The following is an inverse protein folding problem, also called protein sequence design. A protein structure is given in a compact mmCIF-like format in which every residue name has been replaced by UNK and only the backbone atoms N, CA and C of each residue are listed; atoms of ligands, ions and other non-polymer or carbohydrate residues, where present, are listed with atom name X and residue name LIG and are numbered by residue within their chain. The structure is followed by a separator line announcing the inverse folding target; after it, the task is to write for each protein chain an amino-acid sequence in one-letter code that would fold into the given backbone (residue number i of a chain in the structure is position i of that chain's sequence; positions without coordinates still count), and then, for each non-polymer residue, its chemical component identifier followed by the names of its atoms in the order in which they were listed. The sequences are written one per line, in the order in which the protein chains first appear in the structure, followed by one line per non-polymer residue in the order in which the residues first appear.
data_IF_433368281236
#
_entry.id   IF_433368281236
#
_cell.length_a   1.000
_cell.length_b   1.000
_cell.length_c   1.000
_cell.angle_alpha   90.00
_cell.angle_beta   90.00
_cell.angle_gamma   90.00
#
_symmetry.space_group_name_H-M   'P 1'
#
loop_
_entity.id
_entity.type
_entity.pdbx_description
1 polymer ?
#
# COMPACT_ATOMS: atom_id res chain seq x y z
N UNK A 1 -23.55 -0.61 5.13
CA UNK A 1 -23.34 -0.33 3.84
C UNK A 1 -23.82 -1.18 2.97
N UNK A 2 -24.55 -0.98 1.27
CA UNK A 2 -25.00 -1.44 0.34
C UNK A 2 -24.02 -1.96 -0.76
N UNK A 3 -23.86 -3.23 -0.77
CA UNK A 3 -23.26 -3.66 -1.81
C UNK A 3 -22.83 -2.76 -2.80
N UNK A 4 -24.10 -2.54 -4.07
CA UNK A 4 -23.48 -1.47 -5.30
C UNK A 4 -22.70 -0.49 -5.02
N UNK A 5 -22.69 0.08 -3.62
CA UNK A 5 -21.31 1.04 -3.18
C UNK A 5 -20.16 0.94 -3.33
N UNK A 6 -19.89 -0.30 -2.60
CA UNK A 6 -18.54 -0.71 -2.47
C UNK A 6 -18.14 -1.89 -3.62
N UNK A 7 -18.65 -2.72 -4.34
CA UNK A 7 -18.24 -3.67 -4.95
C UNK A 7 -19.19 -2.99 -6.57
N UNK A 8 -17.89 -3.30 -7.61
CA UNK A 8 -18.48 -3.26 -9.01
C UNK A 8 -19.34 -4.12 -9.62
N UNK A 9 -19.71 -3.94 -10.37
CA UNK A 9 -20.38 -5.23 -11.35
C UNK A 9 -21.61 -6.00 -10.58
N UNK A 10 -21.92 -5.85 -9.34
CA UNK A 10 -22.68 -6.47 -8.97
C UNK A 10 -24.07 -6.73 -8.97
N UNK A 11 -24.55 -8.03 -9.29
CA UNK A 11 -25.82 -8.55 -9.94
C UNK A 11 -26.53 -7.73 -9.46
N UNK A 12 -28.17 -7.13 -10.37
CA UNK A 12 -29.14 -6.51 -9.92
C UNK A 12 -29.64 -6.96 -8.51
N UNK A 13 -30.12 -7.97 -8.43
CA UNK A 13 -30.40 -8.66 -7.10
C UNK A 13 -30.09 -8.34 -5.80
N UNK A 14 -28.35 -8.28 -6.08
CA UNK A 14 -27.34 -7.88 -4.81
C UNK A 14 -27.12 -6.92 -4.43
N UNK A 15 -27.36 -6.01 -5.48
CA UNK A 15 -27.24 -4.69 -4.90
C UNK A 15 -27.51 -3.90 -3.73
N UNK A 16 -28.47 -3.81 -3.39
CA UNK A 16 -28.92 -3.60 -2.18
C UNK A 16 -28.67 -4.65 -0.84
N UNK A 17 -28.27 -5.46 -0.76
CA UNK A 17 -27.84 -6.34 0.28
C UNK A 17 -26.82 -5.42 1.06
N UNK A 18 -27.25 -5.19 2.49
CA UNK A 18 -26.38 -4.88 3.47
C UNK A 18 -25.27 -5.52 3.96
N UNK A 19 -24.45 -4.96 4.46
CA UNK A 19 -23.07 -5.89 5.02
C UNK A 19 -22.33 -4.90 6.04
N UNK A 20 -22.09 -5.55 7.30
CA UNK A 20 -21.79 -4.55 8.23
C UNK A 20 -20.08 -4.30 8.07
N UNK A 21 -19.06 -4.42 7.73
CA UNK A 21 -17.83 -5.16 7.54
C UNK A 21 -17.37 -5.66 6.46
N UNK A 22 -15.69 -6.29 6.31
CA UNK A 22 -14.86 -6.83 5.50
C UNK A 22 -13.63 -7.65 6.53
N UNK A 23 -13.57 -8.87 5.94
CA UNK A 23 -12.49 -9.57 6.96
C UNK A 23 -11.79 -10.87 5.98
N UNK A 24 -10.69 -10.67 5.39
CA UNK A 24 -10.09 -11.86 5.15
C UNK A 24 -9.35 -13.08 5.99
N UNK A 25 -9.57 -12.31 7.44
CA UNK A 25 -9.16 -13.61 8.08
C UNK A 25 -10.64 -14.00 8.52
N UNK A 26 -10.83 -15.16 9.15
CA UNK A 26 -11.88 -16.39 9.27
C UNK A 26 -12.36 -15.95 10.67
N UNK A 27 -10.67 -15.42 11.87
CA UNK A 27 -10.87 -15.67 13.39
C UNK A 27 -11.72 -13.84 13.44
N UNK A 28 -11.34 -13.35 12.99
CA UNK A 28 -11.69 -11.97 12.41
C UNK A 28 -13.40 -11.63 11.94
N UNK A 29 -13.52 -12.57 11.40
CA UNK A 29 -15.10 -12.40 11.12
C UNK A 29 -16.56 -11.57 11.64
N UNK A 30 -17.41 -11.07 11.63
CA UNK A 30 -18.66 -10.25 12.20
C UNK A 30 -19.30 -10.77 11.33
N UNK A 31 -20.98 -11.01 12.06
CA UNK A 31 -21.78 -10.97 11.39
C UNK A 31 -22.38 -10.17 10.76
N UNK A 32 -23.01 -10.43 9.75
CA UNK A 32 -23.00 -9.74 8.19
C UNK A 32 -21.71 -9.05 7.62
N UNK A 33 -20.77 -9.65 8.02
CA UNK A 33 -19.75 -9.48 6.90
C UNK A 33 -19.37 -9.88 5.83
N UNK A 34 -18.34 -8.94 4.89
CA UNK A 34 -17.97 -9.69 3.60
C UNK A 34 -16.81 -10.76 4.02
N UNK A 35 -16.72 -12.35 3.74
CA UNK A 35 -15.82 -12.87 3.68
C UNK A 35 -14.81 -13.18 2.44
N UNK A 36 -13.59 -12.07 2.13
CA UNK A 36 -12.88 -12.25 1.02
C UNK A 36 -11.42 -13.73 1.27
N UNK A 37 -12.07 -14.64 0.55
CA UNK A 37 -11.37 -15.81 0.56
C UNK A 37 -9.97 -15.90 0.06
N UNK A 38 -9.33 -15.66 0.24
CA UNK A 38 -7.42 -15.19 -0.65
C UNK A 38 -6.94 -16.19 -0.29
N UNK A 39 -6.39 -16.52 -1.68
CA UNK A 39 -5.16 -17.68 -2.02
C UNK A 39 -3.80 -16.97 -1.26
N UNK A 40 -3.54 -17.60 0.02
CA UNK A 40 -1.99 -16.95 -0.13
C UNK A 40 -1.08 -17.94 -0.54
N UNK A 41 0.39 -17.99 0.08
CA UNK A 41 1.37 -18.73 -0.26
C UNK A 41 1.25 -20.19 -0.08
N UNK A 42 1.31 -20.11 1.16
CA UNK A 42 1.36 -21.07 2.33
C UNK A 42 -0.31 -21.79 2.17
N UNK A 43 -1.11 -21.20 2.29
CA UNK A 43 -2.32 -21.16 3.06
C UNK A 43 -3.46 -20.60 2.13
N UNK A 44 -4.66 -21.68 1.74
CA UNK A 44 -5.60 -21.31 0.59
C UNK A 44 -6.88 -20.98 1.59
N UNK A 45 -7.25 -19.53 1.23
CA UNK A 45 -8.43 -18.91 2.39
C UNK A 45 -9.72 -19.65 1.87
N UNK A 46 -9.44 -19.88 0.91
CA UNK A 46 -11.10 -20.54 0.10
C UNK A 46 -11.50 -22.07 1.44
N UNK A 47 -10.53 -22.29 1.96
CA UNK A 47 -10.74 -23.65 3.19
C UNK A 47 -11.30 -23.21 4.76
N UNK A 48 -11.52 -21.84 4.75
CA UNK A 48 -11.76 -21.19 5.44
C UNK A 48 -13.59 -20.97 5.76
N UNK A 49 -13.47 -20.83 4.20
CA UNK A 49 -14.93 -20.15 3.98
C UNK A 49 -16.15 -20.98 4.86
N UNK A 50 -16.22 -21.97 5.09
CA UNK A 50 -17.25 -22.67 6.06
C UNK A 50 -16.96 -21.99 7.75
N UNK A 51 -16.12 -21.75 7.90
CA UNK A 51 -16.13 -21.07 9.43
C UNK A 51 -16.44 -19.93 9.08
N UNK A 52 -16.31 -19.36 7.97
CA UNK A 52 -16.62 -17.56 7.75
C UNK A 52 -18.58 -17.70 7.74
N UNK A 53 -18.86 -18.29 7.20
CA UNK A 53 -20.18 -18.65 7.36
C UNK A 53 -20.59 -18.61 8.68
N UNK A 54 -20.33 -19.86 9.63
CA UNK A 54 -20.07 -20.70 10.96
C UNK A 54 -20.86 -18.89 11.54
N UNK A 55 -19.03 -18.33 11.13
CA UNK A 55 -19.03 -16.55 12.08
C UNK A 55 -19.94 -15.77 11.97
N UNK A 56 -21.18 -16.16 10.52
CA UNK A 56 -22.02 -14.95 9.77
C UNK A 56 -21.91 -14.21 9.00
N UNK A 57 -20.50 -14.61 8.23
CA UNK A 57 -20.22 -14.14 7.12
C UNK A 57 -21.56 -14.38 6.13
N UNK A 58 -21.94 -13.02 5.44
CA UNK A 58 -23.42 -13.59 4.32
C UNK A 58 -22.97 -13.54 2.77
N UNK A 59 -21.99 -12.89 2.93
CA UNK A 59 -20.96 -12.69 1.70
C UNK A 59 -19.51 -13.32 1.19
N UNK A 60 -19.41 -14.02 0.34
CA UNK A 60 -18.06 -14.89 0.32
C UNK A 60 -17.87 -14.10 -1.09
N UNK A 61 -16.13 -13.62 -1.12
CA UNK A 61 -15.54 -13.26 -2.34
C UNK A 61 -14.72 -14.26 -2.56
N UNK A 62 -13.98 -15.02 -4.09
CA UNK A 62 -13.22 -15.88 -4.20
C UNK A 62 -12.57 -15.73 -5.56
N UNK A 63 -11.69 -15.59 -6.23
CA UNK A 63 -11.31 -15.87 -7.60
C UNK A 63 -11.87 -16.90 -8.39
N UNK A 64 -11.89 -17.92 -6.98
CA UNK A 64 -12.48 -19.24 -8.03
C UNK A 64 -14.40 -19.24 -8.00
N UNK A 65 -14.90 -19.95 -8.97
CA UNK A 65 -15.95 -19.98 -9.23
C UNK A 65 -16.74 -21.05 -8.29
N UNK A 66 -17.38 -20.39 -6.87
CA UNK A 66 -17.66 -21.14 -6.36
C UNK A 66 -19.16 -21.64 -6.63
N UNK A 67 -19.08 -22.93 -6.10
CA UNK A 67 -20.88 -23.96 -6.36
C UNK A 67 -21.27 -23.44 -5.24
N UNK A 68 -22.71 -22.88 -5.65
CA UNK A 68 -23.59 -22.31 -4.49
C UNK A 68 -24.06 -23.56 -3.27
N UNK A 69 -23.13 -23.70 -2.48
CA UNK A 69 -23.27 -24.99 -1.10
C UNK A 69 -24.29 -24.77 -0.09
N UNK A 70 -24.57 -23.47 0.32
CA UNK A 70 -25.24 -23.09 1.58
C UNK A 70 -26.41 -21.70 1.34
N UNK A 71 -27.23 -22.40 1.62
CA UNK A 71 -28.69 -21.21 1.43
C UNK A 71 -28.55 -19.92 2.10
N UNK A 72 -28.94 -18.77 1.40
CA UNK A 72 -28.59 -17.29 2.03
C UNK A 72 -27.29 -17.06 2.01
N UNK A 73 -26.18 -17.49 1.57
CA UNK A 73 -24.93 -17.15 1.33
C UNK A 73 -24.60 -16.85 -0.17
N UNK A 74 -24.60 -15.81 0.02
CA UNK A 74 -23.76 -14.66 -1.48
C UNK A 74 -22.71 -14.90 -1.93
N UNK A 75 -22.55 -15.87 -3.06
CA UNK A 75 -20.91 -15.63 -3.49
C UNK A 75 -20.50 -14.70 -4.76
N UNK A 76 -19.42 -13.96 -5.04
CA UNK A 76 -19.41 -12.97 -5.59
C UNK A 76 -18.09 -13.59 -6.37
N UNK A 77 -17.86 -13.41 -7.83
CA UNK A 77 -16.25 -14.22 -8.44
C UNK A 77 -15.89 -12.80 -8.61
N UNK A 78 -14.34 -12.45 -8.75
CA UNK A 78 -13.60 -11.40 -8.80
C UNK A 78 -12.49 -12.05 -9.86
N UNK A 79 -11.72 -11.24 -10.53
CA UNK A 79 -10.59 -11.40 -11.30
C UNK A 79 -8.91 -11.30 -10.60
N UNK A 80 -9.44 -10.71 -9.23
CA UNK A 80 -8.25 -9.95 -8.64
C UNK A 80 -8.89 -9.90 -7.22
N UNK A 81 -8.84 -10.49 -6.55
CA UNK A 81 -9.78 -10.48 -4.78
C UNK A 81 -8.64 -9.75 -3.90
N UNK A 82 -7.43 -9.76 -4.00
CA UNK A 82 -6.66 -8.83 -3.22
C UNK A 82 -6.76 -7.03 -3.29
N UNK A 83 -7.01 -7.04 -4.72
CA UNK A 83 -7.21 -5.77 -5.89
C UNK A 83 -8.49 -5.41 -5.24
N UNK A 84 -9.87 -6.07 -5.44
CA UNK A 84 -10.72 -5.88 -5.29
C UNK A 84 -10.92 -5.61 -3.23
N UNK A 85 -9.96 -6.26 -2.98
CA UNK A 85 -10.26 -6.01 -0.59
C UNK A 85 -9.58 -4.66 -0.92
N UNK A 86 -8.04 -4.32 -1.76
CA UNK A 86 -8.20 -2.86 -0.83
C UNK A 86 -8.63 -1.45 -1.77
N UNK A 87 -9.42 -1.51 -2.57
CA UNK A 87 -10.29 -1.05 -3.54
C UNK A 87 -11.64 -0.69 -2.73
N UNK A 88 -12.43 -1.74 -1.96
CA UNK A 88 -13.18 -1.68 -0.86
C UNK A 88 -12.78 -1.26 0.46
N UNK A 89 -11.85 -1.76 1.38
CA UNK A 89 -11.25 -1.26 2.15
C UNK A 89 -11.04 0.51 2.32
N UNK A 90 -10.47 0.78 1.32
CA UNK A 90 -10.22 2.57 1.30
C UNK A 90 -11.51 3.12 0.61
N UNK A 91 -12.74 2.34 0.31
CA UNK A 91 -14.22 3.18 0.27
C UNK A 91 -14.88 3.26 1.60
N UNK A 92 -14.15 1.78 2.59
CA UNK A 92 -15.03 2.21 3.88
C UNK A 92 -14.41 2.60 4.82
N UNK A 93 -12.79 3.06 4.41
CA UNK A 93 -12.49 4.30 5.51
C UNK A 93 -11.91 4.87 4.65
N UNK A 94 -12.67 5.97 4.57
CA UNK A 94 -13.00 7.39 3.59
C UNK A 94 -11.58 8.47 4.04
N UNK A 95 -11.82 8.49 5.63
CA UNK A 95 -10.96 9.55 5.88
C UNK A 95 -9.15 9.01 5.92
N UNK A 96 -8.60 9.61 4.89
CA UNK A 96 -7.59 9.37 4.17
C UNK A 96 -6.31 10.57 4.91
N UNK A 97 -5.18 10.58 4.85
CA UNK A 97 -4.00 11.70 5.27
C UNK A 97 -4.04 12.32 3.51
N UNK A 98 -4.27 13.55 3.34
CA UNK A 98 -3.47 14.44 2.33
C UNK A 98 -2.51 14.21 1.44
N UNK A 99 -1.35 14.28 2.34
CA UNK A 99 -0.24 14.18 1.78
C UNK A 99 0.67 12.59 1.71
N UNK A 100 0.18 11.66 0.66
CA UNK A 100 0.70 10.56 0.50
C UNK A 100 2.25 10.56 -0.33
N UNK A 101 2.80 9.86 0.26
CA UNK A 101 4.33 9.50 -0.18
C UNK A 101 4.51 8.52 0.10
N UNK A 102 4.95 7.56 -0.78
CA UNK A 102 5.46 5.79 -0.85
C UNK A 102 6.51 5.85 -1.18
N UNK A 103 7.73 5.01 -0.78
CA UNK A 103 9.14 4.95 -0.98
C UNK A 103 8.95 2.96 -1.48
N UNK A 104 9.67 3.09 -2.81
CA UNK A 104 10.05 1.42 -3.25
C UNK A 104 11.36 1.63 -3.44
N UNK A 105 11.82 0.74 -3.46
CA UNK A 105 13.91 -0.23 -3.68
C UNK A 105 14.04 -1.33 -2.95
N UNK A 106 15.04 -1.71 -3.14
CA UNK A 106 15.79 -2.67 -1.87
C UNK A 106 15.88 -2.44 -1.20
N UNK A 107 17.05 -1.31 -0.69
CA UNK A 107 17.60 -0.61 0.22
C UNK A 107 17.52 0.83 0.30
N UNK A 108 17.45 1.28 1.82
CA UNK A 108 17.21 2.83 2.29
C UNK A 108 15.78 3.39 2.23
N UNK A 109 14.62 2.09 1.87
CA UNK A 109 12.91 2.67 1.83
C UNK A 109 12.60 2.91 4.16
N UNK A 110 13.37 2.18 4.20
CA UNK A 110 12.97 2.51 5.86
C UNK A 110 13.98 3.75 6.59
N UNK A 111 14.81 4.39 5.74
CA UNK A 111 15.83 5.00 6.43
C UNK A 111 15.17 6.48 5.71
N UNK A 112 15.01 6.97 4.70
CA UNK A 112 14.38 7.63 3.95
C UNK A 112 12.68 7.76 4.54
N UNK A 113 12.15 7.08 4.90
CA UNK A 113 10.84 7.21 5.35
C UNK A 113 10.73 7.70 6.48
N UNK A 114 11.78 7.22 7.69
CA UNK A 114 12.79 7.75 8.59
C UNK A 114 13.00 9.10 8.76
N UNK A 115 13.60 9.40 7.97
CA UNK A 115 14.62 10.87 7.69
C UNK A 115 13.27 11.79 7.80
N UNK A 116 12.63 11.62 6.41
CA UNK A 116 11.30 12.39 6.31
C UNK A 116 10.52 13.13 7.81
N UNK A 117 10.20 11.39 8.55
CA UNK A 117 9.49 11.71 9.42
C UNK A 117 10.16 12.72 10.92
N UNK A 118 11.46 12.42 10.88
CA UNK A 118 12.61 13.19 11.94
C UNK A 118 12.52 14.29 11.38
N UNK A 119 12.74 14.93 9.86
CA UNK A 119 12.70 16.12 9.72
C UNK A 119 11.79 16.79 9.57
N UNK A 120 10.06 16.68 9.55
CA UNK A 120 9.41 17.38 9.61
C UNK A 120 8.81 17.33 11.09
N UNK A 121 9.15 16.60 11.52
CA UNK A 121 8.70 16.78 13.09
C UNK A 121 9.64 17.50 13.68
N UNK A 122 10.72 17.78 13.36
CA UNK A 122 12.09 18.69 14.27
C UNK A 122 11.39 20.43 13.95
N UNK A 123 10.62 20.27 12.56
CA UNK A 123 10.03 21.64 12.34
C UNK A 123 8.48 21.63 12.49
N UNK A 124 8.35 20.77 13.22
CA UNK A 124 6.97 21.03 14.55
C UNK A 124 5.92 20.85 13.69
N UNK A 125 6.11 19.76 12.06
CA UNK A 125 4.99 19.18 11.44
C UNK A 125 4.13 17.83 11.84
N UNK A 126 3.00 17.94 11.99
CA UNK A 126 2.30 16.57 12.11
C UNK A 126 2.81 15.64 10.87
N UNK A 127 3.29 14.84 11.51
CA UNK A 127 3.86 13.47 10.42
C UNK A 127 3.71 12.36 10.81
N UNK A 128 3.75 10.89 10.23
CA UNK A 128 3.72 9.83 10.24
C UNK A 128 4.55 9.13 9.72
N UNK A 129 5.19 7.94 10.21
CA UNK A 129 6.13 7.48 8.56
C UNK A 129 5.07 5.60 9.07
N UNK A 130 4.95 4.89 7.73
CA UNK A 130 4.38 3.68 8.20
C UNK A 130 5.79 3.02 7.50
N UNK A 131 5.64 1.82 7.76
CA UNK A 131 6.38 1.04 7.50
C UNK A 131 7.41 -0.31 8.08
N UNK A 132 9.14 -1.02 8.10
CA UNK A 132 9.48 -1.80 9.15
C UNK A 132 10.01 -1.40 9.82
N UNK A 133 9.56 -0.49 10.76
CA UNK A 133 9.81 0.01 12.20
C UNK A 133 8.27 0.55 12.53
N UNK A 134 7.37 -0.30 12.40
CA UNK A 134 6.02 0.57 12.49
C UNK A 134 5.04 1.21 11.95
N UNK A 135 4.39 1.87 13.25
CA UNK A 135 3.86 3.53 12.67
C UNK A 135 4.12 4.14 13.85
N UNK A 136 5.09 4.96 13.27
CA UNK A 136 5.56 6.55 13.92
C UNK A 136 5.04 7.70 13.58
N UNK A 137 4.48 8.60 14.79
CA UNK A 137 3.71 9.79 14.68
C UNK A 137 3.67 10.39 15.92
N UNK A 138 3.52 11.46 15.27
CA UNK A 138 2.75 12.53 16.86
C UNK A 138 2.21 11.92 18.05
N UNK A 139 2.46 11.37 19.13
CA UNK A 139 1.89 11.00 20.29
C UNK A 139 1.20 9.41 19.21
N UNK A 140 2.08 8.94 18.97
CA UNK A 140 1.26 7.52 18.44
C UNK A 140 2.49 6.86 17.87
N UNK A 141 2.31 5.44 18.38
CA UNK A 141 2.87 4.19 18.16
C UNK A 141 2.05 3.31 17.99
N UNK A 142 2.51 2.57 16.87
CA UNK A 142 1.74 0.82 16.52
C UNK A 142 3.12 0.06 15.47
N UNK A 143 3.30 -0.93 16.76
CA UNK A 143 4.02 -2.00 16.32
C UNK A 143 3.19 -3.16 14.81
N UNK A 144 3.97 -3.35 13.72
CA UNK A 144 2.84 -4.03 12.66
C UNK A 144 4.29 -5.05 12.04
N UNK A 145 3.20 -6.12 11.91
CA UNK A 145 4.03 -7.34 11.45
C UNK A 145 4.85 -7.30 9.85
N UNK A 146 4.56 -6.13 8.56
CA UNK A 146 4.47 -6.21 8.00
C UNK A 146 4.85 -5.07 7.11
N UNK A 147 6.32 -4.61 6.50
CA UNK A 147 6.31 -3.42 6.15
C UNK A 147 5.52 -2.43 5.10
N UNK A 148 4.94 -3.34 4.60
CA UNK A 148 3.35 -3.03 3.93
C UNK A 148 1.87 -3.74 4.66
N UNK A 149 1.37 -2.72 5.18
CA UNK A 149 0.62 -3.10 5.48
C UNK A 149 -0.83 -3.53 4.81
N UNK A 150 -1.22 -4.64 5.56
CA UNK A 150 -2.92 -5.33 4.86
C UNK A 150 -3.89 -3.92 4.57
N UNK A 151 -4.63 -3.74 3.81
CA UNK A 151 -5.28 -2.50 3.54
C UNK A 151 -6.88 -2.18 4.60
N UNK A 152 -6.41 -3.45 5.24
CA UNK A 152 -7.87 -2.86 6.27
C UNK A 152 -7.20 -2.20 7.76
N UNK A 153 -6.19 -2.91 8.04
CA UNK A 153 -5.64 -2.23 8.89
C UNK A 153 -4.97 -0.88 8.38
N UNK A 154 -4.43 -0.94 7.67
CA UNK A 154 -3.80 0.69 6.68
C UNK A 154 -5.19 1.23 6.65
N UNK A 155 -6.54 1.16 6.26
CA UNK A 155 -7.55 2.00 6.50
C UNK A 155 -7.92 2.37 7.74
N UNK A 156 -8.02 1.41 8.61
CA UNK A 156 -7.62 2.01 10.32
C UNK A 156 -7.24 3.40 10.69
N UNK A 157 -5.58 2.69 10.25
CA UNK A 157 -4.59 3.83 10.72
C UNK A 157 -4.81 4.82 10.12
N UNK A 158 -4.98 4.92 8.98
CA UNK A 158 -5.66 6.20 8.43
C UNK A 158 -6.31 7.29 9.28
N UNK A 159 -7.57 6.37 9.08
CA UNK A 159 -8.37 7.12 10.28
C UNK A 159 -7.96 8.05 11.60
N UNK A 160 -7.40 6.72 11.83
CA UNK A 160 -6.92 7.28 13.45
C UNK A 160 -5.58 8.40 13.42
N UNK A 161 -4.76 8.73 12.70
CA UNK A 161 -4.00 9.93 11.77
C UNK A 161 -4.85 10.85 11.51
N UNK A 162 -5.69 10.91 10.40
CA UNK A 162 -6.78 11.74 10.41
C UNK A 162 -7.16 12.47 10.95
N UNK A 163 -7.63 11.84 12.30
CA UNK A 163 -8.54 12.43 13.74
C UNK A 163 -7.90 13.01 14.43
N UNK A 164 -6.34 12.69 14.45
CA UNK A 164 -5.49 13.39 14.95
C UNK A 164 -4.99 14.38 14.07
N UNK A 165 -5.14 15.00 13.01
CA UNK A 165 -4.89 15.89 12.00
C UNK A 165 -3.98 15.48 11.73
N UNK A 166 -3.15 14.44 11.35
CA UNK A 166 -1.89 13.82 10.53
C UNK A 166 -1.84 13.65 8.74
N UNK A 167 -1.69 15.03 7.95
CA UNK A 167 -2.01 14.74 6.87
C UNK A 167 -0.64 14.67 5.81
N UNK A 168 0.45 14.88 6.41
CA UNK A 168 1.47 14.14 5.95
C UNK A 168 1.89 12.73 6.44
N UNK A 169 2.19 11.74 5.82
CA UNK A 169 2.44 10.40 5.47
C UNK A 169 3.09 9.88 4.95
N UNK A 170 4.33 9.40 5.17
CA UNK A 170 5.49 8.45 4.42
C UNK A 170 5.46 7.63 4.16
N UNK A 171 5.38 6.57 3.52
CA UNK A 171 5.08 4.98 4.01
C UNK A 171 6.18 4.30 3.01
N UNK A 172 6.58 2.71 3.07
CA UNK A 172 7.29 1.91 2.37
C UNK A 172 6.26 1.16 1.60
N UNK A 173 6.47 0.97 0.63
CA UNK A 173 6.14 0.39 -0.36
C UNK A 173 6.96 -0.86 -0.79
N UNK A 174 6.92 -1.56 -0.15
CA UNK A 174 7.23 -2.97 -0.64
C UNK A 174 7.26 -3.30 -1.89
N UNK A 175 7.78 -5.15 -2.77
CA UNK A 175 7.67 -5.66 -3.76
C UNK A 175 6.10 -6.41 -3.20
N UNK A 176 6.77 -7.02 -2.18
CA UNK A 176 5.55 -7.84 -1.89
C UNK A 176 4.18 -7.24 -1.69
N UNK A 177 3.83 -5.51 -1.43
CA UNK A 177 2.79 -5.16 -0.64
C UNK A 177 2.55 -4.71 -1.92
N UNK A 178 3.30 -4.40 -3.38
CA UNK A 178 2.69 -3.85 -3.85
C UNK A 178 1.96 -4.73 -4.76
N UNK A 179 3.05 -6.33 -4.81
CA UNK A 179 2.72 -7.45 -6.17
C UNK A 179 1.24 -8.12 -5.41
N UNK A 180 0.91 -7.54 -4.73
CA UNK A 180 -0.28 -8.26 -3.74
C UNK A 180 -1.11 -7.23 -4.06
N UNK A 181 -1.17 -6.58 -4.35
CA UNK A 181 -2.40 -5.25 -4.84
C UNK A 181 -2.59 -4.61 -3.20
N UNK A 182 -1.94 -4.63 -1.94
CA UNK A 182 -2.19 -4.06 -0.66
C UNK A 182 -2.61 -2.30 -0.86
N UNK A 183 -2.12 -1.66 -1.43
CA UNK A 183 -2.08 -0.03 -1.76
C UNK A 183 -2.93 0.38 -3.09
N UNK A 184 -3.71 -0.55 -3.55
CA UNK A 184 -4.70 0.00 -4.72
C UNK A 184 -6.10 0.53 -3.94
N UNK A 185 -6.25 1.37 -4.80
CA UNK A 185 -7.52 2.83 -4.23
C UNK A 185 -6.78 3.05 -3.00
N UNK A 186 -5.14 3.30 -3.40
CA UNK A 186 -4.29 4.53 -2.64
C UNK A 186 -4.16 5.82 -4.02
N UNK A 187 -4.03 7.01 -3.91
CA UNK A 187 -3.46 7.53 -4.73
C UNK A 187 -2.18 8.45 -3.76
N UNK A 188 -0.99 8.21 -4.71
CA UNK A 188 -0.03 9.02 -3.65
C UNK A 188 0.53 10.75 -4.38
N UNK A 189 0.86 11.19 -4.10
CA UNK A 189 1.46 12.83 -3.95
C UNK A 189 2.94 11.99 -5.07
N UNK A 190 3.40 11.44 -4.04
CA UNK A 190 4.99 11.41 -4.49
C UNK A 190 5.24 10.00 -4.39
N UNK A 191 6.33 9.27 -5.21
CA UNK A 191 6.96 8.09 -5.08
C UNK A 191 8.22 8.23 -5.22
N UNK A 192 9.27 7.31 -4.35
CA UNK A 192 10.37 7.59 -4.07
C UNK A 192 11.15 6.30 -4.60
N UNK A 193 12.02 6.17 -5.54
CA UNK A 193 12.91 5.02 -5.61
C UNK A 193 13.90 4.97 -5.63
N UNK A 194 14.38 4.22 -4.56
CA UNK A 194 16.15 4.40 -3.98
C UNK A 194 16.64 3.87 -5.07
N UNK A 195 16.66 2.26 -5.18
CA UNK A 195 17.66 1.54 -6.12
C UNK A 195 16.98 -0.11 -5.84
N UNK A 196 17.36 -0.66 -6.99
CA UNK A 196 17.03 -2.50 -7.23
C UNK A 196 18.75 -2.68 -7.03
N UNK A 197 18.62 -3.98 -6.57
CA UNK A 197 19.32 -5.35 -6.35
C UNK A 197 18.60 -6.59 -6.25
N UNK A 198 19.30 -7.83 -6.29
CA UNK A 198 18.78 -9.09 -6.25
C UNK A 198 18.19 -9.16 -5.40
N UNK A 199 16.77 -9.54 -5.00
CA UNK A 199 16.69 -9.88 -3.86
C UNK A 199 15.28 -10.22 -4.02
N UNK A 200 14.51 -11.48 -2.95
CA UNK A 200 13.55 -11.78 -3.19
C UNK A 200 12.41 -12.85 -4.27
N UNK A 201 13.55 -13.02 -4.71
CA UNK A 201 13.77 -14.25 -6.28
C UNK A 201 12.65 -15.37 -5.79
N UNK A 202 12.81 -15.55 -4.48
CA UNK A 202 11.94 -16.93 -4.36
C UNK A 202 10.39 -16.60 -4.32
N UNK A 203 9.88 -15.40 -4.05
CA UNK A 203 8.82 -14.87 -4.19
C UNK A 203 8.23 -14.42 -6.02
N UNK A 204 9.33 -13.63 -6.16
CA UNK A 204 9.11 -12.75 -7.57
C UNK A 204 9.48 -13.57 -8.35
N UNK A 205 10.15 -15.11 -8.51
CA UNK A 205 10.43 -15.69 -9.49
C UNK A 205 11.99 -15.11 -9.81
N UNK A 206 11.99 -13.96 -10.77
CA UNK A 206 13.56 -13.54 -11.72
C UNK A 206 12.96 -12.17 -11.31
N UNK A 207 13.58 -11.36 -11.58
CA UNK A 207 14.52 -9.98 -11.50
C UNK A 207 13.53 -9.32 -12.39
N UNK A 208 12.92 -9.20 -13.43
CA UNK A 208 11.75 -9.14 -14.25
C UNK A 208 10.44 -8.27 -13.69
N UNK A 209 10.43 -9.75 -13.09
CA UNK A 209 8.50 -9.19 -11.85
C UNK A 209 9.43 -8.64 -11.17
N UNK A 210 10.14 -8.90 -9.95
CA UNK A 210 10.83 -8.54 -8.95
C UNK A 210 10.58 -6.33 -9.28
N UNK A 211 11.40 -6.23 -10.55
CA UNK A 211 11.07 -4.77 -10.90
C UNK A 211 9.71 -4.00 -11.15
N UNK A 212 9.12 -4.96 -11.90
CA UNK A 212 7.88 -4.89 -12.61
C UNK A 212 6.93 -4.97 -11.09
N UNK A 213 6.97 -5.22 -10.00
CA UNK A 213 6.34 -5.26 -8.87
C UNK A 213 6.78 -3.58 -8.33
N UNK A 214 7.48 -2.97 -8.17
CA UNK A 214 8.26 -1.57 -7.80
C UNK A 214 8.04 -1.01 -8.61
N UNK A 215 7.75 -0.88 -10.27
CA UNK A 215 7.38 -0.26 -10.83
C UNK A 215 5.94 -0.23 -10.91
N UNK A 216 5.04 -0.92 -10.67
CA UNK A 216 3.65 -0.59 -10.40
C UNK A 216 3.22 0.56 -9.79
N UNK A 217 3.90 1.23 -8.51
CA UNK A 217 3.60 2.47 -7.75
C UNK A 217 3.63 3.42 -8.97
N UNK A 218 4.17 3.60 -9.52
CA UNK A 218 4.80 4.47 -10.60
C UNK A 218 3.45 4.67 -12.03
N UNK A 219 2.99 3.72 -12.06
CA UNK A 219 2.59 3.11 -12.96
C UNK A 219 1.20 3.27 -12.75
N UNK A 220 0.54 3.10 -11.35
CA UNK A 220 -0.71 2.69 -11.32
C UNK A 220 -1.34 3.69 -10.05
N UNK A 221 -0.59 4.31 -8.93
CA UNK A 221 -0.51 4.59 -8.02
C UNK A 221 -0.59 6.22 -7.28
N UNK A 222 0.09 6.84 -8.66
CA UNK A 222 0.53 8.40 -8.53
C UNK A 222 -0.63 8.65 -8.74
N UNK A 223 -0.91 10.12 -8.33
CA UNK A 223 -2.03 11.14 -8.85
C UNK A 223 -1.51 11.87 -10.39
N UNK A 224 -2.28 12.11 -11.18
CA UNK A 224 -2.08 12.89 -12.14
C UNK A 224 -0.80 13.96 -11.62
N UNK A 225 -0.01 14.24 -12.46
CA UNK A 225 0.88 15.59 -12.20
C UNK A 225 1.81 15.01 -10.66
N UNK A 226 1.64 13.88 -10.12
CA UNK A 226 2.35 13.22 -9.18
C UNK A 226 3.75 13.58 -9.03
N UNK A 227 4.56 13.06 -8.59
CA UNK A 227 6.20 13.16 -8.37
C UNK A 227 6.29 11.92 -8.53
N UNK A 228 7.50 11.90 -9.10
CA UNK A 228 8.44 11.26 -9.03
C UNK A 228 9.98 11.53 -8.47
N UNK A 229 10.93 10.29 -7.65
CA UNK A 229 11.89 10.78 -7.15
C UNK A 229 12.88 9.93 -7.02
N UNK A 230 13.96 9.81 -8.05
CA UNK A 230 14.72 9.19 -8.18
C UNK A 230 16.45 9.35 -8.13
N UNK A 231 17.39 8.39 -8.32
CA UNK A 231 18.58 8.36 -8.99
C UNK A 231 18.51 8.56 -10.84
N UNK A 232 19.09 9.04 -11.07
CA UNK A 232 19.55 9.39 -12.58
C UNK A 232 20.62 8.34 -12.99
N UNK A 233 21.54 7.90 -12.29
CA UNK A 233 22.35 6.89 -12.34
C UNK A 233 22.33 5.64 -12.19
N UNK A 234 21.04 5.21 -11.60
CA UNK A 234 20.32 3.83 -11.81
C UNK A 234 20.35 2.69 -13.02
N UNK A 235 20.62 2.16 -13.29
CA UNK A 235 20.21 1.07 -14.81
C UNK A 235 19.01 1.28 -14.68
N UNK A 236 18.01 1.47 -13.95
CA UNK A 236 16.26 1.66 -14.46
C UNK A 236 15.87 2.83 -14.66
N UNK A 237 16.77 3.11 -14.66
CA UNK A 237 16.43 5.16 -14.58
C UNK A 237 15.61 5.39 -15.96
N UNK A 238 15.93 4.54 -17.12
CA UNK A 238 15.50 4.86 -18.40
C UNK A 238 13.99 4.57 -18.57
N UNK A 239 13.58 3.85 -17.46
CA UNK A 239 12.29 2.78 -17.74
C UNK A 239 11.33 3.46 -16.66
N UNK A 240 12.04 4.11 -15.56
CA UNK A 240 11.19 5.08 -14.89
C UNK A 240 11.13 6.43 -15.49
N UNK A 241 11.96 7.16 -16.22
CA UNK A 241 11.94 8.07 -17.23
C UNK A 241 10.42 8.34 -17.87
N UNK A 242 10.59 6.60 -18.85
CA UNK A 242 9.50 6.63 -19.38
C UNK A 242 8.14 6.88 -18.96
N UNK A 243 7.93 6.01 -17.68
CA UNK A 243 6.67 5.78 -17.13
C UNK A 243 6.43 7.07 -17.06
N UNK A 244 6.94 7.99 -16.34
CA UNK A 244 6.69 9.19 -15.73
C UNK A 244 5.82 10.42 -17.05
N UNK A 245 6.93 10.60 -17.88
CA UNK A 245 6.86 10.85 -19.03
C UNK A 245 5.04 10.30 -19.64
N UNK A 246 5.14 9.07 -19.91
CA UNK A 246 3.95 8.22 -20.54
C UNK A 246 2.41 8.87 -19.12
N UNK A 247 3.03 9.12 -17.99
CA UNK A 247 1.79 9.01 -17.06
C UNK A 247 1.68 10.79 -17.01
N UNK A 248 2.30 10.97 -17.28
CA UNK A 248 2.06 12.80 -16.78
C UNK A 248 3.14 13.49 -15.93
N UNK A 249 3.92 12.26 -15.17
CA UNK A 249 4.49 12.77 -13.70
C UNK A 249 5.45 13.55 -13.99
N UNK A 250 5.56 14.45 -12.72
CA UNK A 250 6.95 15.65 -12.39
C UNK A 250 7.95 14.44 -12.04
N UNK A 251 9.20 14.10 -13.34
CA UNK A 251 10.36 13.37 -11.92
C UNK A 251 11.44 14.41 -12.11
N UNK A 252 11.99 14.14 -10.60
CA UNK A 252 13.20 14.86 -10.07
C UNK A 252 14.00 13.83 -9.63
N UNK A 253 15.47 14.07 -10.31
CA UNK A 253 16.62 12.97 -9.89
C UNK A 253 17.48 13.86 -9.10
N UNK A 254 18.03 12.91 -8.68
CA UNK A 254 19.18 13.52 -7.23
C UNK A 254 20.51 14.21 -7.91
N UNK A 255 20.87 14.08 -9.13
CA UNK A 255 21.81 15.15 -9.60
C UNK A 255 21.84 16.09 -10.58
N UNK A 256 19.99 16.26 -10.86
CA UNK A 256 19.71 17.58 -12.05
C UNK A 256 20.25 18.31 -11.32
N UNK A 257 20.86 19.55 -11.91
CA UNK A 257 21.29 21.00 -11.99
C UNK A 257 20.50 21.76 -11.40
N UNK A 258 19.12 21.79 -11.37
CA UNK A 258 17.58 22.12 -10.97
C UNK A 258 17.99 22.26 -9.01
N UNK A 259 18.45 21.46 -8.85
CA UNK A 259 18.93 21.01 -7.25
C UNK A 259 19.35 21.87 -6.78
N UNK A 260 18.59 22.52 -5.75
CA UNK A 260 18.55 23.71 -4.64
C UNK A 260 19.68 22.95 -4.04
N UNK A 261 19.82 21.75 -3.80
CA UNK A 261 20.74 20.89 -2.63
C UNK A 261 22.01 20.87 -3.19
N UNK A 262 23.29 20.95 -2.95
CA UNK A 262 24.21 19.95 -3.64
C UNK A 262 25.49 19.73 -2.21
N UNK A 263 25.78 18.20 -2.11
CA UNK A 263 26.06 18.19 -0.90
C UNK A 263 28.09 18.52 -1.40
N UNK A 264 27.99 19.51 -0.16
CA UNK A 264 29.42 20.12 -0.59
C UNK A 264 30.48 19.41 0.20
N UNK A 265 30.44 18.92 1.23
CA UNK A 265 31.82 17.65 1.96
C UNK A 265 31.04 16.37 2.45
N UNK A 266 30.80 15.77 2.69
CA UNK A 266 30.64 14.48 3.74
C UNK A 266 31.96 13.79 4.22
N UNK A 267 31.70 13.79 5.31
CA UNK A 267 32.76 13.12 6.45
C UNK A 267 32.26 12.30 7.44
N UNK A 268 32.91 11.21 7.87
CA UNK A 268 32.84 10.56 9.33
C UNK A 268 33.42 10.98 10.37
N UNK A 269 32.84 11.48 11.47
CA UNK A 269 33.15 12.17 12.71
C UNK A 269 32.99 10.48 13.70
N UNK A 270 33.89 9.45 14.00
CA UNK A 270 33.65 8.64 14.76
C UNK A 270 32.24 7.93 14.93
N UNK A 271 31.30 8.31 15.44
CA UNK A 271 30.00 7.58 15.40
C UNK A 271 28.98 9.03 15.04
N UNK A 272 29.02 9.47 13.80
CA UNK A 272 28.31 10.72 13.24
C UNK A 272 28.82 10.77 11.79
N UNK A 273 27.69 11.05 11.03
CA UNK A 273 28.06 11.52 9.21
C UNK A 273 27.65 13.01 9.45
N UNK A 274 28.41 13.75 9.05
CA UNK A 274 29.08 14.94 8.69
C UNK A 274 28.60 15.51 7.32
N UNK A 275 27.35 16.15 6.84
CA UNK A 275 27.02 16.27 5.37
C UNK A 275 27.17 17.99 5.69
N UNK A 276 27.65 18.51 4.48
CA UNK A 276 27.33 19.95 4.40
C UNK A 276 26.95 19.95 2.93
N UNK A 277 25.82 20.88 3.23
CA UNK A 277 25.03 21.03 2.09
C UNK A 277 25.11 22.52 2.06
#
# INVERSE_FOLDING_TARGET
MLLKDYIPNVKKKFRNIFFSGISFDSKSVKKNSIFFAIKGNEIDGNKFIPLAIKKGSKIIVSEKKLKKKHNGIIYLDTNNIRKLLADVSFKIYKKKPENLIAVTGTNGKSSIANFYYQILKLNKKKVASIGTLGVKANNFNLKVNNTTIDPIKLGKIFRILKDKNIDNVIMEASSHGLSQNRLDGLVFNTGIFTNISQDHLDYHKNFKNYLKAKLYLFENLLKKRGNVITDDEIPEFKKIKKIAINKGLRLHTLNSERNKFKILSHSFDGESQVLRI
#
